data_IF_481544476550
#
_entry.id   IF_481544476550
#
_cell.length_a   1.000
_cell.length_b   1.000
_cell.length_c   1.000
_cell.angle_alpha   90.00
_cell.angle_beta   90.00
_cell.angle_gamma   90.00
#
_symmetry.space_group_name_H-M   'P 1'
#
loop_
_entity.id
_entity.type
_entity.pdbx_description
1 polymer ?
#
# COMPACT_ATOMS: atom_id res chain seq x y z
N UNK A 1 -38.29 4.99 -45.33
CA UNK A 1 -38.08 3.11 -44.91
C UNK A 1 -37.10 3.27 -43.18
N UNK A 2 -37.65 3.21 -42.51
CA UNK A 2 -37.50 4.07 -40.98
C UNK A 2 -37.32 2.38 -40.29
N UNK A 3 -36.09 2.30 -39.59
CA UNK A 3 -35.59 1.32 -38.83
C UNK A 3 -36.51 1.56 -37.36
N UNK A 4 -36.96 0.72 -37.06
CA UNK A 4 -37.26 0.83 -35.35
C UNK A 4 -36.04 0.06 -34.52
N UNK A 5 -35.06 0.50 -33.93
CA UNK A 5 -34.47 0.01 -32.70
C UNK A 5 -35.93 -0.05 -31.57
N UNK A 6 -35.78 -0.75 -31.13
CA UNK A 6 -36.34 -1.13 -29.41
C UNK A 6 -35.16 -1.72 -28.95
N UNK A 7 -35.32 -0.92 -27.37
CA UNK A 7 -34.65 -1.44 -26.47
C UNK A 7 -35.00 -2.24 -25.13
N UNK A 8 -34.94 -3.70 -25.32
CA UNK A 8 -35.49 -4.02 -23.89
C UNK A 8 -34.57 -3.98 -22.84
N UNK A 9 -35.19 -3.90 -21.77
CA UNK A 9 -34.85 -4.00 -20.49
C UNK A 9 -33.43 -3.88 -20.12
N UNK A 10 -32.55 -3.09 -19.75
CA UNK A 10 -31.56 -3.23 -18.81
C UNK A 10 -32.02 -3.16 -17.48
N UNK A 11 -31.78 -4.09 -16.65
CA UNK A 11 -32.04 -4.08 -15.15
C UNK A 11 -30.81 -3.55 -14.23
N UNK A 12 -31.69 -2.38 -13.61
CA UNK A 12 -30.41 -1.40 -13.20
C UNK A 12 -30.28 -2.54 -11.74
N UNK A 13 -29.08 -2.80 -12.06
CA UNK A 13 -28.35 -3.00 -10.73
C UNK A 13 -28.47 -1.91 -9.56
N UNK A 14 -28.94 -1.77 -8.70
CA UNK A 14 -28.99 -0.89 -7.77
C UNK A 14 -27.74 -0.88 -6.65
N UNK A 15 -26.24 -0.16 -7.51
CA UNK A 15 -25.46 0.17 -6.95
C UNK A 15 -25.24 0.93 -5.20
N UNK A 16 -25.87 0.34 -4.02
CA UNK A 16 -25.52 0.81 -3.23
C UNK A 16 -24.48 1.87 -2.98
N UNK A 17 -24.87 3.05 -3.32
CA UNK A 17 -23.56 4.47 -3.27
C UNK A 17 -23.14 4.26 -2.11
N UNK A 18 -22.26 3.34 -1.90
CA UNK A 18 -20.81 3.75 -0.47
C UNK A 18 -20.70 4.76 -1.28
N UNK A 19 -20.50 6.43 -0.11
CA UNK A 19 -19.50 7.18 -0.34
C UNK A 19 -18.49 6.87 -0.23
N UNK A 20 -17.43 6.32 -0.76
CA UNK A 20 -16.19 6.36 -0.89
C UNK A 20 -15.07 7.54 -0.39
N UNK A 21 -14.88 7.10 0.46
CA UNK A 21 -13.83 8.42 0.96
C UNK A 21 -12.51 8.40 0.19
N UNK A 22 -12.15 7.22 -0.42
CA UNK A 22 -10.58 7.10 -1.15
C UNK A 22 -11.56 6.82 -2.72
N UNK A 23 -10.13 6.79 -3.34
CA UNK A 23 -10.61 6.65 -5.03
C UNK A 23 -9.46 5.73 -5.63
N UNK A 24 -9.94 4.56 -6.25
CA UNK A 24 -9.50 3.92 -6.89
C UNK A 24 -9.07 4.32 -8.33
N UNK A 25 -7.63 3.82 -9.01
CA UNK A 25 -7.81 4.55 -10.61
C UNK A 25 -7.10 3.03 -11.58
N UNK A 26 -8.16 2.36 -12.26
CA UNK A 26 -7.59 1.70 -13.00
C UNK A 26 -8.28 0.32 -12.37
N UNK A 27 -9.29 -0.40 -12.50
CA UNK A 27 -10.21 -1.02 -11.63
C UNK A 27 -10.42 -2.29 -12.73
N UNK A 28 -8.83 -3.37 -12.56
CA UNK A 28 -9.24 -4.75 -12.99
C UNK A 28 -9.43 -5.37 -12.08
N UNK A 29 -10.28 -6.86 -11.90
CA UNK A 29 -10.61 -7.79 -10.68
C UNK A 29 -9.54 -8.29 -10.42
N UNK A 30 -9.25 -8.17 -8.90
CA UNK A 30 -7.75 -8.46 -8.29
C UNK A 30 -7.90 -9.80 -8.96
N UNK A 31 -6.53 -10.56 -9.78
CA UNK A 31 -6.21 -11.80 -10.09
C UNK A 31 -5.66 -12.22 -8.41
N UNK A 32 -6.02 -14.15 -8.23
CA UNK A 32 -5.81 -14.80 -7.09
C UNK A 32 -4.24 -14.30 -6.82
N UNK A 33 -3.74 -14.35 -7.53
CA UNK A 33 -2.19 -14.03 -7.41
C UNK A 33 -1.57 -12.17 -7.41
N UNK A 34 -1.28 -11.70 -6.80
CA UNK A 34 -1.20 -10.43 -6.52
C UNK A 34 -0.46 -9.76 -5.68
N UNK A 35 0.22 -8.15 -5.82
CA UNK A 35 0.99 -7.98 -5.26
C UNK A 35 0.86 -6.48 -4.39
N UNK A 36 0.49 -5.71 -2.94
CA UNK A 36 0.56 -4.98 -2.68
C UNK A 36 1.64 -4.14 -2.48
N UNK A 37 1.47 -3.31 -2.77
CA UNK A 37 2.28 -1.88 -2.54
C UNK A 37 1.83 -0.42 -1.70
N UNK A 38 2.73 -0.66 -0.63
CA UNK A 38 1.76 0.63 0.13
C UNK A 38 3.01 1.26 -0.33
N UNK A 39 3.06 2.89 -0.71
CA UNK A 39 4.21 3.78 -1.21
C UNK A 39 3.57 5.46 -0.69
N UNK A 40 4.36 5.87 -0.39
CA UNK A 40 3.32 7.42 -0.25
C UNK A 40 4.91 8.02 0.14
N UNK A 41 5.21 9.37 0.54
CA UNK A 41 6.37 9.80 1.16
C UNK A 41 6.53 9.63 2.63
N UNK A 42 7.82 9.53 2.86
CA UNK A 42 8.29 9.63 4.48
C UNK A 42 7.46 10.26 5.36
N UNK A 43 7.09 9.87 6.61
CA UNK A 43 6.11 10.74 7.34
C UNK A 43 4.68 10.88 6.61
N UNK A 44 4.25 10.08 5.82
CA UNK A 44 3.27 10.71 4.95
C UNK A 44 1.77 9.19 5.52
N UNK A 45 2.14 8.50 6.43
CA UNK A 45 1.05 7.70 6.88
C UNK A 45 0.98 6.47 6.52
N UNK A 46 2.21 6.08 6.02
CA UNK A 46 2.21 4.56 4.86
C UNK A 46 2.38 3.60 5.88
N UNK A 47 2.50 3.62 6.88
CA UNK A 47 2.20 2.71 8.35
C UNK A 47 1.29 2.55 8.95
N UNK A 48 0.10 3.42 8.67
CA UNK A 48 -1.21 3.12 8.93
C UNK A 48 -1.61 2.12 8.26
N UNK A 49 -1.33 2.83 6.80
CA UNK A 49 -2.02 2.09 5.86
C UNK A 49 -1.27 0.78 6.03
N UNK A 50 -0.18 0.72 5.89
CA UNK A 50 0.53 -1.02 5.87
C UNK A 50 -0.09 -1.78 7.11
N UNK A 51 -0.24 -0.74 8.54
CA UNK A 51 -0.92 -1.51 9.32
C UNK A 51 -2.59 -2.39 9.19
N UNK A 52 -3.28 -1.48 8.71
CA UNK A 52 -4.44 -1.92 7.80
C UNK A 52 -4.39 -3.25 6.69
N UNK A 53 -3.20 -2.94 6.07
CA UNK A 53 -3.30 -4.25 5.08
C UNK A 53 -2.92 -5.71 6.06
N UNK A 54 -2.04 -5.33 7.04
CA UNK A 54 -1.57 -6.25 7.75
C UNK A 54 -2.87 -6.73 8.63
N UNK A 55 -3.33 -5.89 9.47
CA UNK A 55 -4.50 -6.41 9.99
C UNK A 55 -5.74 -7.25 9.06
N UNK A 56 -6.01 -6.73 7.89
CA UNK A 56 -6.92 -7.73 6.66
C UNK A 56 -6.48 -8.88 6.61
N UNK A 57 -5.07 -9.54 7.05
CA UNK A 57 -4.49 -9.92 6.80
C UNK A 57 -3.39 -10.48 5.67
N UNK A 58 -3.20 -9.39 5.12
CA UNK A 58 -2.27 -9.19 4.25
C UNK A 58 -0.78 -9.41 4.50
N UNK A 59 0.56 -10.58 4.10
CA UNK A 59 1.54 -10.54 4.35
C UNK A 59 2.57 -9.76 4.03
N UNK A 60 3.16 -8.72 5.02
CA UNK A 60 3.76 -7.64 4.28
C UNK A 60 4.96 -7.54 4.52
N UNK A 61 5.67 -8.61 4.66
CA UNK A 61 6.83 -9.09 4.92
C UNK A 61 7.82 -8.26 6.17
N UNK A 62 7.20 -7.60 6.98
CA UNK A 62 7.22 -7.02 8.20
C UNK A 62 7.29 -7.97 9.11
N UNK A 63 8.74 -7.53 10.04
CA UNK A 63 8.76 -8.33 11.22
C UNK A 63 7.59 -8.38 12.26
N UNK A 64 6.91 -9.32 13.00
CA UNK A 64 6.05 -8.85 14.26
C UNK A 64 6.02 -7.91 14.87
N UNK A 65 7.19 -7.13 15.37
CA UNK A 65 7.60 -6.52 16.20
C UNK A 65 7.77 -4.69 15.62
N UNK A 66 8.34 -5.05 13.86
CA UNK A 66 8.08 -3.80 13.17
C UNK A 66 7.17 -2.98 13.20
N UNK A 67 7.76 -1.46 13.97
CA UNK A 67 6.93 -0.72 14.09
C UNK A 67 6.52 0.43 13.27
N UNK A 68 7.21 0.02 12.27
CA UNK A 68 7.45 0.93 10.97
C UNK A 68 6.45 0.00 9.66
N UNK A 69 6.28 -1.07 9.56
CA UNK A 69 6.24 -2.33 8.95
C UNK A 69 6.54 -2.42 7.53
N UNK A 70 7.76 -2.13 7.48
CA UNK A 70 8.66 -2.34 6.40
C UNK A 70 9.38 -4.07 6.11
N UNK A 71 9.02 -4.31 4.86
CA UNK A 71 9.69 -5.54 4.87
C UNK A 71 11.51 -5.50 4.72
N UNK A 72 12.38 -5.34 5.86
CA UNK A 72 13.36 -4.89 6.28
C UNK A 72 14.66 -5.35 5.08
N UNK A 73 14.14 -6.65 4.63
CA UNK A 73 15.21 -7.91 3.66
C UNK A 73 14.88 -6.69 2.09
N UNK A 74 13.74 -6.43 1.73
CA UNK A 74 14.04 -5.61 0.86
C UNK A 74 13.96 -4.12 0.72
N UNK A 75 13.84 -3.64 1.80
CA UNK A 75 14.28 -1.78 2.50
C UNK A 75 15.93 -1.71 1.90
N UNK A 76 16.51 -2.79 2.64
CA UNK A 76 17.96 -3.25 3.15
C UNK A 76 18.31 -3.07 1.08
N UNK A 77 18.28 -4.71 0.53
CA UNK A 77 18.67 -4.31 -0.58
C UNK A 77 18.64 -3.46 -1.26
N UNK A 78 17.52 -2.69 -1.25
CA UNK A 78 16.75 -1.51 -2.34
C UNK A 78 18.14 -0.30 -1.82
N UNK A 79 18.60 -0.08 -0.97
CA UNK A 79 19.38 0.58 -0.37
C UNK A 79 20.89 -0.16 -0.67
N UNK A 80 21.01 -1.18 -0.88
CA UNK A 80 22.62 -1.39 -1.31
C UNK A 80 22.90 -2.44 0.26
N UNK A 81 22.53 -2.72 0.89
CA UNK A 81 22.39 -3.24 2.33
C UNK A 81 22.67 -4.36 2.62
N UNK A 82 23.20 -5.16 3.46
CA UNK A 82 23.00 -6.98 3.49
C UNK A 82 21.52 -6.75 4.60
N UNK A 83 21.31 -7.62 4.76
CA UNK A 83 20.23 -8.60 5.33
C UNK A 83 20.25 -7.61 7.45
N UNK A 84 21.73 -7.46 7.74
CA UNK A 84 21.87 -6.72 9.03
C UNK A 84 22.05 -5.24 8.84
N UNK A 85 21.49 -4.54 6.79
CA UNK A 85 22.00 -3.34 7.02
C UNK A 85 23.19 -2.65 6.83
N UNK A 86 24.45 -3.53 6.98
CA UNK A 86 25.25 -2.98 6.78
C UNK A 86 25.29 -2.44 4.85
N UNK A 87 26.48 -1.69 4.81
CA UNK A 87 26.67 -1.54 3.32
C UNK A 87 27.13 -2.59 2.71
N UNK A 88 27.11 -3.12 1.58
CA UNK A 88 27.54 -3.86 0.53
C UNK A 88 28.63 -3.55 -0.44
N UNK A 89 29.24 -3.66 -0.96
CA UNK A 89 30.01 -3.00 -1.78
C UNK A 89 29.32 -3.29 -3.12
N UNK A 90 28.51 -1.96 -3.50
CA UNK A 90 27.18 -3.06 -4.56
C UNK A 90 27.36 -2.27 -6.11
N UNK A 91 27.16 -2.78 -6.90
CA UNK A 91 27.70 -2.38 -8.15
C UNK A 91 25.70 -2.35 -8.39
N UNK A 92 25.51 -1.49 -8.90
CA UNK A 92 23.91 -1.12 -9.36
C UNK A 92 23.18 -2.36 -9.57
N UNK A 93 23.85 -2.59 -10.89
CA UNK A 93 22.80 -3.89 -11.51
C UNK A 93 22.66 -5.46 -9.96
N UNK A 94 24.08 -5.36 -9.40
CA UNK A 94 23.73 -6.20 -8.49
C UNK A 94 22.60 -5.82 -7.13
N UNK A 95 22.66 -4.76 -7.24
CA UNK A 95 21.33 -4.20 -6.08
C UNK A 95 19.91 -4.57 -6.97
N UNK A 96 19.80 -4.36 -7.78
CA UNK A 96 18.30 -4.66 -8.79
C UNK A 96 18.16 -6.05 -8.53
N UNK A 97 18.88 -7.09 -8.65
CA UNK A 97 19.30 -8.42 -9.28
C UNK A 97 18.88 -8.41 -7.95
N UNK A 98 19.31 -8.85 -6.29
CA UNK A 98 19.02 -9.14 -5.29
C UNK A 98 17.36 -8.98 -4.87
N UNK A 99 16.75 -7.32 -5.32
CA UNK A 99 15.61 -7.22 -5.36
C UNK A 99 14.97 -7.88 -5.92
N UNK A 100 15.16 -8.37 -7.02
CA UNK A 100 14.36 -9.39 -7.81
C UNK A 100 14.16 -10.72 -7.25
N UNK A 101 15.49 -10.99 -7.04
CA UNK A 101 15.35 -12.20 -6.11
C UNK A 101 14.73 -12.52 -5.00
N UNK A 102 14.64 -11.50 -4.20
CA UNK A 102 14.45 -11.24 -2.63
C UNK A 102 11.92 -11.03 -3.53
N UNK A 103 11.73 -10.31 -4.27
CA UNK A 103 10.29 -10.20 -5.06
C UNK A 103 9.66 -11.74 -5.19
N UNK A 104 10.83 -12.35 -6.52
CA UNK A 104 10.57 -13.69 -6.31
C UNK A 104 10.15 -15.22 -5.22
N UNK A 105 11.28 -15.06 -4.43
CA UNK A 105 10.92 -15.50 -3.53
C UNK A 105 9.62 -15.44 -3.00
N UNK A 106 9.02 -13.89 -2.68
CA UNK A 106 8.47 -13.82 -1.64
C UNK A 106 6.88 -13.97 -2.89
N UNK A 107 7.19 -14.01 -4.15
CA UNK A 107 5.55 -14.55 -4.69
C UNK A 107 5.66 -16.10 -5.37
N UNK A 108 6.72 -16.62 -5.05
CA UNK A 108 6.33 -18.44 -4.80
C UNK A 108 5.74 -18.50 -3.94
N UNK A 109 6.04 -17.95 -2.18
CA UNK A 109 6.01 -18.52 -1.20
C UNK A 109 4.30 -18.21 -0.79
N UNK A 110 4.17 -17.25 -1.67
CA UNK A 110 2.35 -16.43 -1.39
C UNK A 110 1.18 -16.20 -2.24
N UNK A 111 0.45 -16.23 -2.32
CA UNK A 111 -0.78 -16.09 -3.68
C UNK A 111 -1.14 -14.40 -3.42
N UNK A 112 -1.32 -13.84 -2.36
CA UNK A 112 -1.14 -12.81 -1.59
C UNK A 112 -0.24 -12.27 -0.76
N UNK A 113 0.58 -10.96 -1.00
CA UNK A 113 1.46 -10.49 -0.49
C UNK A 113 1.81 -9.20 -0.64
N UNK A 114 2.77 -8.36 0.26
CA UNK A 114 3.02 -6.87 -0.09
C UNK A 114 4.19 -6.44 0.55
N UNK A 115 4.70 -5.54 0.51
CA UNK A 115 4.87 -4.59 0.86
C UNK A 115 5.49 -3.08 1.07
N UNK A 116 5.61 -2.76 2.31
CA UNK A 116 5.63 -0.93 2.50
C UNK A 116 7.14 -0.30 2.10
N UNK A 117 6.77 0.72 1.31
CA UNK A 117 8.52 1.52 1.29
C UNK A 117 7.94 2.65 0.66
N UNK A 118 8.72 3.83 1.58
CA UNK A 118 8.41 5.60 1.34
C UNK A 118 9.30 5.85 0.46
N UNK A 119 9.97 4.82 -0.20
CA UNK A 119 11.53 5.35 -0.99
C UNK A 119 11.10 4.30 -2.18
N UNK A 120 10.34 3.46 -2.61
CA UNK A 120 9.68 2.90 -3.38
C UNK A 120 10.18 3.80 -5.18
N UNK A 121 9.64 4.91 -4.96
CA UNK A 121 9.87 5.89 -6.34
C UNK A 121 11.49 5.73 -6.46
N UNK A 122 12.49 4.94 -5.79
CA UNK A 122 13.93 4.96 -6.20
C UNK A 122 13.98 3.61 -7.55
N UNK A 123 13.20 2.76 -7.01
CA UNK A 123 13.64 1.22 -7.59
C UNK A 123 12.35 0.51 -8.42
N UNK A 124 11.12 0.68 -7.88
CA UNK A 124 9.99 0.28 -8.49
C UNK A 124 10.09 -0.02 -10.11
N UNK A 125 10.10 1.23 -10.58
CA UNK A 125 10.15 1.17 -11.49
C UNK A 125 11.14 -0.41 -12.64
N UNK A 126 12.61 -0.51 -11.80
CA UNK A 126 13.31 -1.49 -12.53
C UNK A 126 13.00 -2.77 -12.14
N UNK A 127 12.04 -3.13 -11.04
CA UNK A 127 11.72 -4.41 -10.22
C UNK A 127 10.49 -4.40 -11.25
N UNK A 128 9.65 -3.26 -11.67
CA UNK A 128 8.22 -3.92 -12.37
C UNK A 128 7.48 -5.31 -13.06
N UNK A 129 8.99 -5.66 -13.66
CA UNK A 129 8.63 -7.03 -14.72
C UNK A 129 8.68 -8.24 -13.55
N UNK A 130 8.64 -8.30 -12.08
CA UNK A 130 8.79 -9.02 -10.98
C UNK A 130 7.60 -9.14 -10.50
N UNK A 131 7.18 -7.76 -9.69
CA UNK A 131 5.94 -7.23 -9.77
C UNK A 131 4.27 -7.83 -10.52
N UNK A 132 3.82 -9.14 -9.79
CA UNK A 132 2.91 -10.24 -10.23
C UNK A 132 1.42 -9.12 -10.08
N UNK A 133 0.77 -8.86 -10.76
CA UNK A 133 -1.06 -8.64 -10.78
C UNK A 133 -0.97 -6.76 -10.05
N UNK A 134 0.16 -6.05 -9.84
CA UNK A 134 0.50 -5.39 -8.80
C UNK A 134 -1.00 -4.20 -8.27
N UNK A 135 -1.13 -4.38 -7.18
CA UNK A 135 -2.03 -3.52 -6.80
C UNK A 135 -1.35 -2.23 -5.60
N UNK A 136 -1.17 -0.68 -6.27
CA UNK A 136 -0.49 0.50 -5.26
C UNK A 136 -1.42 0.92 -4.91
N UNK A 137 -0.85 0.93 -2.89
CA UNK A 137 -1.88 1.85 -2.25
C UNK A 137 -1.12 3.48 -2.05
N UNK A 138 -0.88 4.25 -2.59
CA UNK A 138 -0.31 5.34 -2.48
C UNK A 138 -1.08 6.31 -1.64
N UNK A 139 -0.33 6.64 -0.33
CA UNK A 139 -0.83 7.39 0.69
C UNK A 139 -0.06 9.05 0.42
N UNK A 140 -1.00 9.70 0.26
CA UNK A 140 -1.10 11.11 0.59
C UNK A 140 -1.82 11.59 1.54
N UNK A 141 -0.67 12.67 2.32
CA UNK A 141 -1.02 13.67 3.59
C UNK A 141 -0.48 14.98 2.91
N UNK A 142 -1.04 15.84 3.80
CA UNK A 142 -1.22 17.69 3.77
C UNK A 142 0.42 17.81 4.20
N UNK A 143 1.23 18.59 3.01
CA UNK A 143 2.84 18.55 2.84
C UNK A 143 3.12 19.12 4.16
N UNK A 144 2.30 20.45 5.01
CA UNK A 144 2.93 21.07 5.53
C UNK A 144 3.06 20.25 7.03
N UNK A 145 2.20 19.05 6.73
CA UNK A 145 2.30 17.80 7.91
C UNK A 145 3.53 17.55 7.70
N UNK A 146 3.27 16.55 6.66
CA UNK A 146 4.61 16.15 6.46
C UNK A 146 6.28 16.75 6.54
N UNK A 147 6.59 18.07 6.10
CA UNK A 147 7.74 18.88 6.10
C UNK A 147 7.40 18.88 7.59
N UNK A 148 6.71 19.23 8.97
CA UNK A 148 7.08 19.31 9.55
C UNK A 148 7.42 18.90 10.71
N UNK A 149 6.91 17.50 10.51
CA UNK A 149 7.16 16.24 11.20
C UNK A 149 8.45 15.91 10.66
N UNK A 150 9.39 16.43 9.37
CA UNK A 150 10.64 15.44 8.52
C UNK A 150 11.65 16.95 9.44
N UNK A 151 11.34 17.93 9.39
CA UNK A 151 11.56 19.41 10.32
C UNK A 151 12.28 18.51 11.86
N UNK A 152 11.20 18.24 12.45
CA UNK A 152 11.23 18.01 13.40
C UNK A 152 12.52 16.35 13.90
N UNK A 153 13.00 15.60 12.99
CA UNK A 153 14.00 14.40 12.72
C UNK A 153 15.64 14.92 11.97
N UNK A 154 15.06 15.77 10.80
CA UNK A 154 16.59 16.11 10.30
C UNK A 154 17.19 17.10 10.40
N UNK A 155 17.93 17.38 9.88
CA UNK A 155 18.50 18.89 10.03
C UNK A 155 18.55 20.17 9.31
N UNK A 156 17.33 20.28 8.60
CA UNK A 156 16.82 21.04 7.51
C UNK A 156 16.31 22.08 8.01
N UNK A 157 15.96 23.03 6.97
CA UNK A 157 14.93 24.06 7.14
C UNK A 157 13.53 23.32 6.81
N UNK A 158 12.66 24.30 7.69
CA UNK A 158 11.50 23.70 6.84
C UNK A 158 10.66 24.00 5.51
N UNK A 159 11.58 24.95 4.61
CA UNK A 159 11.74 24.90 3.40
C UNK A 159 11.74 23.66 2.57
N UNK A 160 13.71 23.64 2.93
CA UNK A 160 14.26 22.44 2.01
C UNK A 160 12.96 20.84 2.70
N UNK A 161 12.60 20.67 3.75
CA UNK A 161 11.09 19.61 4.05
C UNK A 161 10.42 19.65 3.19
N UNK A 162 9.94 21.03 3.30
CA UNK A 162 8.49 21.07 2.43
C UNK A 162 8.77 20.74 0.53
N UNK A 163 10.31 21.11 -0.06
CA UNK A 163 10.57 20.90 -1.09
C UNK A 163 10.86 19.29 -1.25
N UNK A 164 11.69 19.08 -0.19
CA UNK A 164 11.84 17.08 -0.52
C UNK A 164 10.52 16.65 -0.60
N UNK A 165 9.58 17.12 0.32
CA UNK A 165 8.00 16.23 0.06
C UNK A 165 7.65 16.56 -1.01
N UNK A 166 7.21 18.17 -1.96
CA UNK A 166 6.88 17.80 -3.15
C UNK A 166 7.68 17.48 -4.06
N UNK A 167 9.31 17.15 -4.22
CA UNK A 167 9.97 15.89 -4.90
C UNK A 167 9.17 14.80 -5.37
N UNK A 168 9.37 14.27 -3.79
CA UNK A 168 8.88 12.83 -3.58
C UNK A 168 7.50 12.82 -4.44
N UNK A 169 6.41 13.30 -3.91
CA UNK A 169 5.09 13.59 -4.48
C UNK A 169 5.23 13.27 -6.09
N UNK A 170 5.66 14.10 -6.72
CA UNK A 170 6.21 14.29 -8.03
C UNK A 170 6.69 13.19 -9.12
N UNK A 171 7.60 12.25 -7.89
CA UNK A 171 8.37 10.93 -8.39
C UNK A 171 7.39 10.03 -8.59
N UNK A 172 6.46 10.00 -7.44
CA UNK A 172 6.02 9.25 -7.04
C UNK A 172 4.50 9.08 -8.59
N UNK A 173 3.71 10.54 -8.69
CA UNK A 173 3.03 10.62 -9.50
C UNK A 173 3.57 10.20 -11.07
N UNK A 174 4.79 10.58 -11.01
CA UNK A 174 5.34 10.12 -12.54
C UNK A 174 5.72 8.87 -12.36
N UNK A 175 5.71 8.03 -11.54
CA UNK A 175 5.76 6.70 -12.06
C UNK A 175 4.55 6.19 -11.64
N UNK A 176 3.70 6.42 -11.33
CA UNK A 176 2.29 6.33 -11.45
C UNK A 176 1.47 6.13 -12.84
N UNK A 177 1.86 7.13 -13.32
CA UNK A 177 1.42 7.20 -14.95
C UNK A 177 2.20 6.33 -15.69
N UNK A 178 3.42 6.65 -15.37
CA UNK A 178 4.14 5.58 -16.25
C UNK A 178 3.93 4.05 -16.14
N UNK A 179 3.90 3.51 -14.88
CA UNK A 179 3.28 2.53 -14.50
C UNK A 179 1.95 1.71 -14.93
N UNK A 180 0.95 2.52 -14.94
CA UNK A 180 -0.47 2.45 -14.82
C UNK A 180 -1.18 1.46 -14.61
N UNK A 181 -0.41 0.91 -12.89
CA UNK A 181 -0.56 0.09 -12.31
C UNK A 181 -2.06 0.42 -11.43
N UNK A 182 -2.92 -0.38 -10.93
CA UNK A 182 -3.98 -0.38 -10.34
C UNK A 182 -3.79 0.42 -9.28
N UNK A 183 -4.42 1.34 -8.67
CA UNK A 183 -3.79 2.27 -7.79
C UNK A 183 -5.27 3.27 -6.94
N UNK A 184 -5.26 2.79 -5.48
CA UNK A 184 -5.78 2.91 -4.93
C UNK A 184 -4.93 4.63 -4.15
N UNK A 185 -5.79 5.71 -4.23
CA UNK A 185 -5.19 7.18 -3.53
C UNK A 185 -6.12 7.15 -2.28
N UNK A 186 -5.18 7.12 -1.24
CA UNK A 186 -5.90 7.34 0.21
C UNK A 186 -5.11 9.02 0.45
N UNK A 187 -5.80 9.28 1.17
CA UNK A 187 -5.84 10.07 2.46
C UNK A 187 -5.57 10.17 3.87
N UNK A 188 -4.41 10.38 4.19
CA UNK A 188 -4.30 10.39 5.67
C UNK A 188 -5.19 10.98 6.45
N UNK A 189 -5.50 12.22 6.17
CA UNK A 189 -6.38 12.74 6.94
C UNK A 189 -7.89 12.02 7.12
N UNK A 190 -8.27 11.22 6.29
CA UNK A 190 -9.84 11.21 6.58
C UNK A 190 -9.32 9.31 6.86
N UNK A 191 -8.30 8.37 6.21
CA UNK A 191 -8.08 7.59 7.58
C UNK A 191 -7.82 7.53 8.41
N UNK A 192 -6.85 8.62 9.23
CA UNK A 192 -6.93 8.77 10.23
C UNK A 192 -8.54 8.82 10.78
N UNK A 193 -9.06 9.77 10.53
CA UNK A 193 -10.65 10.13 10.91
C UNK A 193 -11.50 9.12 10.95
N UNK A 194 -11.21 8.30 10.16
CA UNK A 194 -12.25 6.88 9.65
C UNK A 194 -11.58 5.58 8.96
N UNK A 195 -10.55 5.19 10.58
CA UNK A 195 -9.37 4.00 10.14
C UNK A 195 -10.47 2.71 9.70
N UNK A 196 -12.04 2.79 9.70
CA UNK A 196 -12.72 1.65 9.51
C UNK A 196 -13.43 1.58 7.93
N UNK A 197 -13.55 2.72 7.71
CA UNK A 197 -13.78 3.39 6.22
C UNK A 197 -11.92 2.71 5.17
N UNK A 198 -11.31 3.19 5.78
CA UNK A 198 -10.02 2.88 5.26
C UNK A 198 -10.05 1.28 5.40
N UNK A 199 -10.47 0.74 5.84
CA UNK A 199 -10.12 -0.81 6.32
C UNK A 199 -11.36 -1.67 5.09
N UNK A 200 -12.43 -1.15 5.19
CA UNK A 200 -13.35 -1.59 4.04
C UNK A 200 -12.65 -1.42 2.90
N UNK A 201 -12.45 0.05 2.45
CA UNK A 201 -11.99 0.01 0.96
C UNK A 201 -10.42 -0.55 0.82
N UNK A 202 -9.93 -0.63 1.42
CA UNK A 202 -8.66 -2.04 1.20
C UNK A 202 -8.64 -3.39 1.07
N UNK A 203 -10.06 -3.37 1.74
CA UNK A 203 -10.22 -4.75 1.41
C UNK A 203 -11.27 -5.36 -0.09
N UNK A 204 -11.91 -3.88 -0.41
CA UNK A 204 -12.77 -3.89 -1.60
C UNK A 204 -11.18 -3.87 -3.07
N UNK A 205 -10.54 -2.90 -2.15
CA UNK A 205 -9.59 -2.93 -3.45
C UNK A 205 -8.89 -3.53 -3.39
N UNK A 206 -8.41 -4.88 -2.66
CA UNK A 206 -7.42 -5.47 -2.73
C UNK A 206 -7.91 -6.93 -3.17
N UNK A 207 -10.18 -7.15 -3.26
CA UNK A 207 -10.47 -8.35 -3.05
C UNK A 207 -10.91 -9.34 -2.61
N UNK A 208 -10.65 -8.83 -1.03
CA UNK A 208 -10.81 -9.43 0.05
C UNK A 208 -12.38 -9.23 1.07
N UNK A 209 -13.02 -10.46 1.37
CA UNK A 209 -13.95 -10.32 2.15
C UNK A 209 -13.99 -9.11 2.60
N UNK A 210 -15.25 -8.63 3.13
CA UNK A 210 -15.50 -7.74 3.98
C UNK A 210 -14.62 -7.65 5.47
N UNK A 211 -14.38 -6.32 6.28
CA UNK A 211 -13.70 -6.68 6.86
C UNK A 211 -14.37 -7.29 8.46
N UNK A 212 -14.06 -8.22 9.59
CA UNK A 212 -14.57 -8.47 10.68
C UNK A 212 -14.97 -7.89 11.59
N UNK A 213 -15.80 -7.81 12.40
CA UNK A 213 -16.10 -6.87 13.73
C UNK A 213 -14.96 -6.38 14.41
N UNK A 214 -13.55 -7.74 14.31
CA UNK A 214 -12.62 -7.67 15.32
C UNK A 214 -11.47 -7.37 14.69
N UNK A 215 -11.63 -7.27 13.09
CA UNK A 215 -10.40 -6.20 12.17
C UNK A 215 -11.19 -4.87 12.31
N UNK A 216 -11.77 -4.32 12.12
CA UNK A 216 -12.66 -3.19 12.54
C UNK A 216 -12.52 -2.07 13.47
N UNK A 217 -12.42 -2.76 14.53
CA UNK A 217 -12.13 -2.77 16.43
C UNK A 217 -10.44 -2.91 16.58
N UNK A 218 -9.56 -3.35 15.80
CA UNK A 218 -7.98 -3.57 15.17
C UNK A 218 -7.79 -2.10 15.05
N UNK A 219 -7.97 -2.09 14.14
CA UNK A 219 -7.87 -1.13 12.85
C UNK A 219 -8.32 0.43 13.76
N UNK A 220 -9.01 0.74 14.27
CA UNK A 220 -9.41 2.06 15.18
C UNK A 220 -8.31 1.65 16.30
N UNK A 221 -8.14 1.01 17.07
CA UNK A 221 -7.39 0.77 18.37
C UNK A 221 -5.36 1.37 17.93
N UNK A 222 -5.42 1.05 16.61
CA UNK A 222 -3.98 0.82 15.46
C UNK A 222 -4.12 2.75 15.43
N UNK A 223 -5.46 3.18 14.92
CA UNK A 223 -4.70 4.78 14.34
C UNK A 223 -5.43 5.25 15.71
N UNK A 224 -5.61 5.04 16.71
CA UNK A 224 -5.72 5.94 17.69
C UNK A 224 -4.14 6.55 18.49
N UNK A 225 -3.27 5.65 18.05
CA UNK A 225 -2.06 6.01 18.76
C UNK A 225 -1.04 6.80 17.45
N UNK A 226 -0.78 7.93 17.51
CA UNK A 226 -0.06 8.92 17.21
C UNK A 226 1.31 8.31 16.47
N UNK A 227 1.59 7.44 17.13
CA UNK A 227 3.16 7.12 16.78
C UNK A 227 3.42 5.70 16.65
N UNK A 228 4.41 5.51 15.87
CA UNK A 228 4.66 4.12 15.58
C UNK A 228 4.49 3.06 16.28
N UNK A 229 4.05 1.77 16.37
CA UNK A 229 3.26 0.97 16.95
C UNK A 229 3.55 -0.72 16.26
N UNK A 230 3.91 -1.30 16.70
CA UNK A 230 3.58 -2.83 16.59
C UNK A 230 2.15 -3.00 16.31
N UNK A 231 1.46 -3.98 15.74
CA UNK A 231 0.38 -4.23 16.12
C UNK A 231 0.49 -5.92 17.06
N UNK A 232 -0.51 -5.60 17.54
CA UNK A 232 -0.99 -6.61 18.53
C UNK A 232 -1.25 -8.20 17.86
N UNK A 233 0.02 -8.96 18.75
CA UNK A 233 -0.22 -10.30 18.00
C UNK A 233 -1.35 -10.89 19.14
N UNK A 234 -2.54 -10.72 18.65
CA UNK A 234 -3.64 -11.67 19.09
C UNK A 234 -4.15 -12.43 18.33
N UNK A 235 -3.97 -14.23 18.16
CA UNK A 235 -4.74 -15.10 17.53
C UNK A 235 -5.78 -15.26 16.52
N UNK A 236 -6.96 -13.88 17.02
CA UNK A 236 -7.95 -14.04 16.53
C UNK A 236 -8.12 -12.52 15.58
N UNK A 237 -6.67 -11.74 15.55
CA UNK A 237 -6.79 -10.82 14.63
C UNK A 237 -6.26 -10.95 13.45
N UNK A 238 -4.83 -12.32 13.43
CA UNK A 238 -4.59 -12.27 12.04
C UNK A 238 -4.83 -13.64 11.30
N UNK A 239 -6.08 -14.04 11.52
CA UNK A 239 -6.56 -15.47 10.83
C UNK A 239 -6.34 -14.62 8.91
N UNK A 240 -5.40 -15.82 8.32
CA UNK A 240 -5.68 -15.55 6.24
C UNK A 240 -6.59 -15.56 5.85
N UNK A 241 -6.37 -14.57 4.97
CA UNK A 241 -7.35 -13.60 4.62
C UNK A 241 -8.35 -14.53 3.52
N UNK A 242 -9.47 -14.52 3.31
CA UNK A 242 -10.56 -15.27 2.76
C UNK A 242 -10.04 -13.82 1.48
N UNK A 243 -9.88 -14.73 0.16
CA UNK A 243 -9.47 -14.26 -1.29
C UNK A 243 -11.71 -14.23 -1.86
N UNK A 244 -11.96 -13.31 -2.44
CA UNK A 244 -13.28 -13.28 -3.06
C UNK A 244 -13.35 -14.64 -3.61
N UNK A 245 -13.78 -15.65 -3.57
CA UNK A 245 -14.08 -16.63 -4.57
C UNK A 245 -15.06 -15.95 -6.23
N UNK A 246 -14.71 -15.79 -7.37
CA UNK A 246 -15.60 -15.61 -8.48
C UNK A 246 -16.49 -16.47 -8.56
N UNK A 247 -17.42 -16.32 -7.72
CA UNK A 247 -18.95 -17.15 -7.90
C UNK A 247 -19.75 -16.64 -7.88
N UNK A 248 -19.88 -15.96 -8.85
CA UNK A 248 -21.94 -15.75 -9.29
C UNK A 248 -21.74 -14.98 -10.94
#
# INVERSE_FOLDING_TARGET
>A
MVALFSPADSQTVEAVNMVTSHRAISLEPPNAERTLIVVGCGRGGTSLVAGAAIILGVPMGADSDSVNHEDVELVNAAQGRDVHGRPTSPVADSVTENLRRLIQERNDSNSLWGWKDPSADLYLEKVSTEVRNPLVVFVNRDMAAIAQSEFNKMQYSIEQAYEQALHRFSRYWSLLQKLQWPTLLVSYERAALDPEALLCEMADFIGLDQPTKQQREAVKRFAATRDYQAIPQSSTILEAPIIRSETA
#
